data_IF_190831584943
#
_entry.id   IF_190831584943
#
_cell.length_a   1.000
_cell.length_b   1.000
_cell.length_c   1.000
_cell.angle_alpha   90.00
_cell.angle_beta   90.00
_cell.angle_gamma   90.00
#
_symmetry.space_group_name_H-M   'P 1'
#
loop_
_entity.id
_entity.type
_entity.pdbx_description
1 polymer ?
#
# COMPACT_ATOMS: atom_id res chain seq x y z
N UNK A 1 3.10 1.30 -11.50
CA UNK A 1 4.32 1.76 -11.13
C UNK A 1 4.85 1.86 -9.88
N UNK A 2 3.75 1.91 -8.81
CA UNK A 2 4.81 1.97 -7.21
C UNK A 2 4.75 -0.01 -6.87
N UNK A 3 4.52 -0.77 -7.46
CA UNK A 3 4.36 -2.27 -7.52
C UNK A 3 6.15 -2.84 -7.42
N UNK A 4 6.41 -2.18 -8.92
CA UNK A 4 7.97 -2.33 -8.90
C UNK A 4 8.94 -1.56 -8.23
N UNK A 5 8.51 -0.56 -8.16
CA UNK A 5 9.40 0.10 -6.52
C UNK A 5 9.64 -0.65 -5.54
N UNK A 6 8.43 -1.10 -5.21
CA UNK A 6 7.98 -1.67 -3.35
C UNK A 6 8.75 -3.39 -3.95
N UNK A 7 8.88 -3.78 -5.24
CA UNK A 7 9.54 -5.02 -5.43
C UNK A 7 10.94 -4.88 -5.48
N UNK A 8 11.35 -3.76 -5.75
CA UNK A 8 13.03 -3.78 -5.91
C UNK A 8 13.42 -3.42 -4.65
N UNK A 9 12.53 -2.56 -3.90
CA UNK A 9 12.99 -1.89 -2.47
C UNK A 9 13.43 -3.05 -1.69
N UNK A 10 12.42 -4.14 -1.45
CA UNK A 10 12.10 -5.56 -1.16
C UNK A 10 13.23 -6.58 -1.36
N UNK A 11 13.50 -6.86 -2.87
CA UNK A 11 14.27 -7.08 -3.23
C UNK A 11 16.07 -6.74 -2.90
N UNK A 12 16.17 -5.48 -2.98
CA UNK A 12 17.36 -4.60 -2.29
C UNK A 12 17.77 -4.69 -1.04
N UNK A 13 16.44 -5.28 0.06
CA UNK A 13 16.74 -5.46 1.15
C UNK A 13 16.89 -6.37 1.82
N UNK A 14 16.09 -7.47 1.27
CA UNK A 14 16.91 -8.57 1.53
C UNK A 14 17.92 -9.31 1.21
N UNK A 15 18.77 -8.57 -0.16
CA UNK A 15 19.82 -8.33 -0.30
C UNK A 15 20.87 -8.11 0.45
N UNK A 16 20.67 -7.18 1.19
CA UNK A 16 21.42 -6.30 2.18
C UNK A 16 21.31 -7.02 3.70
N UNK A 17 19.96 -7.72 3.94
CA UNK A 17 19.75 -8.50 5.09
C UNK A 17 20.90 -10.05 4.74
N UNK A 18 21.17 -10.62 3.90
CA UNK A 18 21.90 -11.55 3.65
C UNK A 18 23.17 -11.59 3.62
N UNK A 19 23.49 -10.11 2.43
CA UNK A 19 25.30 -9.85 3.07
C UNK A 19 25.91 -9.19 5.03
N UNK A 20 25.00 -9.00 5.63
CA UNK A 20 25.16 -9.03 7.22
C UNK A 20 25.28 -10.01 7.60
N UNK A 21 23.72 -11.07 7.57
CA UNK A 21 24.07 -12.41 7.91
C UNK A 21 25.46 -13.48 7.28
N UNK A 22 25.68 -13.19 6.31
CA UNK A 22 27.00 -13.92 5.55
C UNK A 22 27.75 -13.53 6.29
N UNK A 23 28.14 -11.91 6.25
CA UNK A 23 29.42 -11.27 7.00
C UNK A 23 29.40 -11.64 8.69
N UNK A 24 28.03 -12.11 8.87
CA UNK A 24 28.17 -12.30 10.54
C UNK A 24 28.46 -13.84 10.72
N UNK A 25 28.14 -14.63 9.89
CA UNK A 25 28.48 -15.93 10.02
C UNK A 25 29.22 -16.54 9.85
N UNK A 26 29.96 -15.74 8.55
CA UNK A 26 31.71 -15.95 8.13
C UNK A 26 32.79 -16.16 9.39
N UNK A 27 32.32 -14.78 9.85
CA UNK A 27 33.29 -14.04 11.31
C UNK A 27 32.83 -14.99 12.37
N UNK A 28 31.61 -15.53 12.52
CA UNK A 28 31.66 -16.31 13.74
C UNK A 28 32.48 -18.00 13.41
N UNK A 29 32.23 -18.34 12.19
CA UNK A 29 32.51 -19.69 11.27
C UNK A 29 34.49 -20.01 12.10
N UNK A 30 34.86 -18.73 11.39
CA UNK A 30 36.14 -18.52 11.47
C UNK A 30 36.77 -17.97 13.08
N UNK A 31 36.41 -18.11 14.16
CA UNK A 31 36.40 -17.62 15.33
C UNK A 31 37.02 -16.56 15.25
N UNK A 32 36.64 -15.34 14.75
CA UNK A 32 37.04 -13.46 14.77
C UNK A 32 36.32 -13.09 15.43
N UNK A 33 37.20 -12.05 16.53
CA UNK A 33 36.70 -10.99 17.27
C UNK A 33 35.21 -10.25 16.24
N UNK A 34 34.71 -10.05 17.54
CA UNK A 34 33.46 -9.14 16.90
C UNK A 34 33.79 -7.90 16.57
N UNK A 35 33.55 -7.47 15.39
CA UNK A 35 33.99 -6.03 14.44
C UNK A 35 32.66 -5.68 14.38
N UNK A 36 32.69 -4.18 14.18
CA UNK A 36 31.30 -3.38 13.19
C UNK A 36 31.03 -4.39 12.15
N UNK A 37 29.89 -3.60 11.34
CA UNK A 37 29.37 -4.03 9.74
C UNK A 37 30.04 -3.33 9.37
N UNK A 38 30.55 -3.44 8.05
CA UNK A 38 30.97 -3.05 7.09
C UNK A 38 30.24 -1.41 6.69
N UNK A 39 31.06 -0.53 6.20
CA UNK A 39 30.66 0.46 5.64
C UNK A 39 29.47 0.62 4.47
N UNK A 40 30.01 -0.23 3.47
CA UNK A 40 29.49 -0.65 2.18
C UNK A 40 27.36 -0.87 3.05
N UNK A 41 28.12 -2.04 3.53
CA UNK A 41 26.58 -3.35 3.63
C UNK A 41 25.66 -2.05 4.53
N UNK A 42 26.21 -1.55 5.93
CA UNK A 42 25.49 -0.32 6.05
C UNK A 42 24.58 0.63 5.38
N UNK A 43 25.45 1.06 4.38
CA UNK A 43 25.08 2.05 3.15
C UNK A 43 24.12 1.70 2.21
N UNK A 44 23.90 0.06 2.12
CA UNK A 44 23.26 -0.31 1.17
C UNK A 44 21.67 -1.04 2.08
N UNK A 45 21.74 -0.93 3.22
CA UNK A 45 20.61 -1.70 4.76
C UNK A 45 20.08 0.30 4.33
N UNK A 46 20.52 1.06 4.49
CA UNK A 46 20.35 2.78 4.83
C UNK A 46 19.02 2.98 3.70
N UNK A 47 19.96 2.58 2.17
CA UNK A 47 19.66 3.11 0.81
C UNK A 47 18.58 2.30 0.43
N UNK A 48 18.58 0.57 0.81
CA UNK A 48 17.22 -0.10 0.43
C UNK A 48 16.38 0.53 1.24
N UNK A 49 16.70 0.74 2.68
CA UNK A 49 15.29 1.06 3.42
C UNK A 49 14.54 2.16 3.13
N UNK A 50 15.50 3.22 2.55
CA UNK A 50 14.69 4.76 2.06
C UNK A 50 13.79 4.19 0.91
N UNK A 51 14.15 3.58 -0.28
CA UNK A 51 13.55 2.97 -1.28
C UNK A 51 12.18 2.60 -1.01
N UNK A 52 12.36 1.70 0.26
CA UNK A 52 11.13 0.92 0.80
C UNK A 52 9.99 2.10 1.05
N UNK A 53 10.37 3.07 2.25
CA UNK A 53 10.09 3.77 2.70
C UNK A 53 9.18 4.91 1.24
N UNK A 54 9.80 5.13 0.60
CA UNK A 54 9.26 5.88 -0.57
C UNK A 54 8.07 5.48 -1.17
N UNK A 55 8.46 3.60 -1.87
CA UNK A 55 7.74 3.02 -2.19
C UNK A 55 6.77 3.17 -1.58
N UNK A 56 6.54 2.55 -0.27
CA UNK A 56 5.14 2.40 0.43
C UNK A 56 4.81 4.22 0.58
N UNK A 57 5.52 5.61 0.41
CA UNK A 57 4.70 6.70 0.68
C UNK A 57 3.82 6.87 -0.61
N UNK A 58 4.11 5.88 -1.99
CA UNK A 58 3.90 6.60 -2.86
C UNK A 58 2.27 5.58 -3.60
N UNK A 59 2.64 4.30 -2.21
CA UNK A 59 1.56 3.69 -2.82
C UNK A 59 0.51 3.96 -1.30
N UNK A 60 0.31 4.93 -0.53
CA UNK A 60 -0.58 5.64 0.20
C UNK A 60 -1.66 6.33 -0.33
N UNK A 61 -2.79 5.73 -0.10
CA UNK A 61 -3.81 6.23 -0.57
C UNK A 61 -3.96 7.78 -0.57
N UNK A 62 -4.68 8.16 -1.68
CA UNK A 62 -5.26 9.89 -1.61
C UNK A 62 -5.99 9.78 -0.05
N UNK A 63 -5.18 10.81 0.74
CA UNK A 63 -6.45 11.57 1.86
C UNK A 63 -7.47 11.74 1.60
N UNK A 64 -8.67 11.42 1.88
CA UNK A 64 -10.35 11.99 1.62
C UNK A 64 -10.52 13.35 2.73
N UNK A 65 -11.08 14.02 1.82
CA UNK A 65 -11.69 15.29 2.32
C UNK A 65 -12.36 14.97 3.51
N UNK A 66 -12.41 15.70 4.40
CA UNK A 66 -13.16 15.30 5.81
C UNK A 66 -14.72 16.38 5.59
N UNK A 67 -14.72 17.46 4.85
CA UNK A 67 -16.12 18.34 4.86
C UNK A 67 -17.23 17.27 4.49
N UNK A 68 -18.13 17.31 5.00
CA UNK A 68 -19.58 16.46 4.44
C UNK A 68 -20.08 17.61 2.99
N UNK A 69 -20.03 18.97 3.27
CA UNK A 69 -20.00 19.70 2.23
C UNK A 69 -19.61 19.24 0.48
N UNK A 70 -18.61 18.51 0.91
CA UNK A 70 -17.51 18.22 0.05
C UNK A 70 -18.30 16.90 -0.62
N UNK A 71 -17.89 16.34 0.40
CA UNK A 71 -19.18 14.79 -0.48
C UNK A 71 -20.66 15.29 -0.76
N UNK A 72 -21.18 15.68 0.07
CA UNK A 72 -22.78 15.95 -0.95
C UNK A 72 -22.59 16.54 -1.73
N UNK A 73 -21.50 17.43 -2.42
CA UNK A 73 -21.36 18.15 -3.81
C UNK A 73 -21.32 16.84 -4.98
N UNK A 74 -20.66 15.71 -4.64
CA UNK A 74 -20.68 14.41 -5.59
C UNK A 74 -22.00 13.44 -5.51
N UNK A 75 -22.79 13.97 -4.52
CA UNK A 75 -24.20 13.18 -4.60
C UNK A 75 -25.54 13.98 -5.61
N UNK A 76 -26.38 13.44 -5.83
CA UNK A 76 -27.62 13.83 -6.75
C UNK A 76 -28.31 13.94 -5.86
N UNK A 77 -29.61 14.64 -6.26
CA UNK A 77 -30.78 15.01 -5.41
C UNK A 77 -31.61 13.52 -5.57
N UNK A 78 -31.76 12.97 -6.75
CA UNK A 78 -32.07 11.65 -6.80
C UNK A 78 -31.21 10.07 -6.11
N UNK A 79 -30.37 10.33 -5.78
CA UNK A 79 -29.78 9.48 -4.78
C UNK A 79 -29.87 9.93 -3.31
N UNK A 80 -30.23 11.14 -3.07
CA UNK A 80 -30.83 11.19 -1.46
C UNK A 80 -32.52 10.90 -1.48
N UNK A 81 -33.23 11.23 -2.50
CA UNK A 81 -34.40 11.19 -2.93
C UNK A 81 -35.38 9.77 -2.71
N UNK A 82 -34.31 8.69 -3.37
CA UNK A 82 -34.62 7.26 -3.53
C UNK A 82 -35.11 6.26 -2.21
N UNK A 83 -34.37 7.15 -1.04
CA UNK A 83 -35.23 6.78 0.33
C UNK A 83 -35.23 5.19 0.04
N UNK A 84 -34.99 4.39 0.18
CA UNK A 84 -34.73 2.73 -0.25
C UNK A 84 -35.80 2.20 1.24
N UNK A 85 -35.68 2.64 2.25
CA UNK A 85 -36.70 2.11 3.22
C UNK A 85 -38.02 2.40 2.92
N UNK A 86 -38.71 3.45 2.43
CA UNK A 86 -40.25 4.04 1.77
C UNK A 86 -40.15 3.29 0.18
N UNK A 87 -39.43 2.42 -0.66
CA UNK A 87 -39.15 2.12 -1.65
C UNK A 87 -40.23 1.30 -2.00
N UNK A 88 -41.49 1.63 -2.89
CA UNK A 88 -42.46 1.39 -3.30
C UNK A 88 -42.05 0.16 -4.03
N UNK A 89 -42.61 -1.23 -4.36
CA UNK A 89 -42.76 -2.40 -5.40
C UNK A 89 -43.60 -2.20 -6.04
N UNK A 90 -44.98 -1.27 -6.23
CA UNK A 90 -46.22 -1.17 -7.09
C UNK A 90 -46.05 -0.19 -7.33
N UNK A 91 -44.71 -0.49 -8.75
CA UNK A 91 -44.70 0.82 -9.65
C UNK A 91 -44.99 0.11 -11.18
N UNK A 92 -44.80 0.92 -12.05
CA UNK A 92 -44.94 0.71 -13.51
C UNK A 92 -43.91 0.09 -14.02
N UNK A 93 -42.85 -0.08 -13.46
CA UNK A 93 -41.57 -0.83 -13.93
C UNK A 93 -41.94 -2.28 -14.10
N UNK A 94 -42.44 -2.48 -12.94
CA UNK A 94 -43.21 -4.15 -12.80
C UNK A 94 -43.68 -4.59 -14.07
N UNK A 95 -43.95 -4.09 -14.93
CA UNK A 95 -45.16 -3.74 -16.35
C UNK A 95 -44.22 -3.99 -17.63
N UNK A 96 -43.62 -2.90 -17.20
CA UNK A 96 -41.80 -2.09 -18.19
C UNK A 96 -40.96 -3.38 -18.64
N UNK A 97 -40.31 -3.88 -16.98
CA UNK A 97 -39.53 -4.31 -17.65
C UNK A 97 -39.53 -5.92 -16.83
N UNK A 98 -40.75 -7.00 -17.09
CA UNK A 98 -41.07 -7.78 -16.80
C UNK A 98 -40.39 -8.68 -17.53
N UNK A 99 -39.47 -9.76 -17.57
CA UNK A 99 -38.87 -10.45 -18.62
C UNK A 99 -39.78 -11.87 -18.63
N UNK A 100 -39.63 -11.83 -19.99
CA UNK A 100 -40.84 -12.87 -20.68
C UNK A 100 -40.68 -13.97 -20.34
#
# INVERSE_FOLDING_TARGET
MSLALLLLGTVLFFHSAYSTYEYLSLRKSLDLDPAPLPFDITLEVLLSFGVLLIALALRAGRLREMSWSSEMRKRTIDEIDARPSFANVHHRGQILFAER
#
